data_IF_979426118418
#
_entry.id   IF_979426118418
#
_cell.length_a   1.000
_cell.length_b   1.000
_cell.length_c   1.000
_cell.angle_alpha   90.00
_cell.angle_beta   90.00
_cell.angle_gamma   90.00
#
_symmetry.space_group_name_H-M   'P 1'
#
loop_
_entity.id
_entity.type
_entity.pdbx_description
1 polymer ?
#
# COMPACT_ATOMS: atom_id res chain seq x y z
N UNK A 1 -42.68 22.03 18.11
CA UNK A 1 -42.34 21.44 16.78
C UNK A 1 -41.16 21.10 16.61
N UNK A 2 -41.35 20.02 15.60
CA UNK A 2 -40.95 20.18 14.41
C UNK A 2 -40.13 20.68 13.80
N UNK A 3 -38.93 20.82 12.89
CA UNK A 3 -38.46 19.72 11.99
C UNK A 3 -37.25 19.32 11.98
N UNK A 4 -36.41 18.96 11.41
CA UNK A 4 -35.67 18.13 10.15
C UNK A 4 -35.05 19.13 9.96
N UNK A 5 -33.91 19.20 9.24
CA UNK A 5 -32.59 18.02 7.86
C UNK A 5 -33.00 18.88 7.08
N UNK A 6 -31.66 18.76 6.26
CA UNK A 6 -31.43 18.56 4.79
C UNK A 6 -30.17 19.21 4.30
N UNK A 7 -29.29 18.12 4.26
CA UNK A 7 -28.27 18.12 3.28
C UNK A 7 -28.50 18.46 1.95
N UNK A 8 -27.53 19.28 1.16
CA UNK A 8 -27.50 18.76 -0.41
C UNK A 8 -26.24 18.76 -0.94
N UNK A 9 -25.42 17.60 -1.47
CA UNK A 9 -24.65 18.09 -2.73
C UNK A 9 -25.11 19.06 -4.10
N UNK A 10 -23.87 19.11 -4.68
CA UNK A 10 -23.92 19.21 -6.10
C UNK A 10 -22.67 19.48 -7.03
N UNK A 11 -22.29 18.32 -7.34
CA UNK A 11 -21.27 18.30 -8.46
C UNK A 11 -21.58 18.61 -10.04
N UNK A 12 -20.82 19.48 -10.89
CA UNK A 12 -21.03 19.48 -11.93
C UNK A 12 -19.52 20.06 -12.65
N UNK A 13 -19.36 18.74 -12.92
CA UNK A 13 -18.68 18.51 -14.18
C UNK A 13 -19.34 19.65 -15.69
N UNK A 14 -18.55 20.43 -16.14
CA UNK A 14 -18.95 20.58 -17.26
C UNK A 14 -17.86 21.21 -18.14
N UNK A 15 -17.80 20.64 -18.72
CA UNK A 15 -16.55 20.53 -19.89
C UNK A 15 -17.34 21.94 -21.14
N UNK A 16 -16.37 23.01 -21.51
CA UNK A 16 -16.51 23.53 -23.02
C UNK A 16 -15.42 23.36 -23.72
N UNK A 17 -15.21 23.08 -25.04
CA UNK A 17 -14.41 23.32 -25.87
C UNK A 17 -14.57 24.74 -26.94
N UNK A 18 -13.30 24.68 -27.38
CA UNK A 18 -13.11 25.94 -28.25
C UNK A 18 -11.30 25.76 -28.70
N UNK A 19 -11.27 25.34 -29.89
CA UNK A 19 -11.08 26.03 -31.20
C UNK A 19 -10.55 24.98 -32.31
N UNK A 20 -11.30 25.27 -33.70
CA UNK A 20 -10.55 24.11 -34.73
C UNK A 20 -10.05 25.23 -35.15
N UNK A 21 -8.68 25.19 -36.33
CA UNK A 21 -8.51 25.55 -37.60
C UNK A 21 -6.76 25.02 -37.94
N UNK A 22 -6.42 24.42 -39.28
CA UNK A 22 -6.99 24.62 -40.19
C UNK A 22 -6.68 23.51 -41.40
N UNK A 23 -7.54 23.01 -42.39
CA UNK A 23 -7.36 22.18 -43.16
C UNK A 23 -6.11 22.99 -44.40
N UNK A 24 -5.04 22.51 -44.59
CA UNK A 24 -4.15 23.13 -45.95
C UNK A 24 -4.06 21.63 -46.95
N UNK A 25 -4.72 22.02 -47.88
CA UNK A 25 -4.51 21.12 -49.21
C UNK A 25 -3.35 21.25 -50.17
N UNK A 26 -3.07 20.20 -50.85
CA UNK A 26 -1.62 19.68 -51.12
C UNK A 26 -1.35 18.90 -51.87
N UNK A 27 -2.28 18.59 -53.15
CA UNK A 27 -1.79 17.60 -54.10
C UNK A 27 -0.33 17.48 -54.60
N UNK A 28 0.42 16.14 -54.78
CA UNK A 28 1.26 15.54 -55.64
C UNK A 28 1.63 14.44 -55.72
N UNK A 29 1.67 13.38 -57.17
CA UNK A 29 2.36 12.16 -56.69
C UNK A 29 3.41 12.67 -57.83
N UNK A 30 4.71 12.71 -57.45
CA UNK A 30 6.02 12.46 -58.12
C UNK A 30 6.67 11.87 -57.58
N UNK A 31 7.10 10.46 -57.97
CA UNK A 31 8.29 9.91 -58.14
C UNK A 31 9.66 10.25 -59.04
N UNK A 32 10.53 10.40 -58.05
CA UNK A 32 12.00 10.87 -59.07
C UNK A 32 12.32 8.97 -58.78
N UNK A 33 12.61 9.07 -60.26
CA UNK A 33 13.28 8.18 -61.11
C UNK A 33 14.61 7.98 -60.31
N UNK A 34 15.50 6.94 -59.48
CA UNK A 34 16.48 7.10 -59.56
C UNK A 34 18.09 5.89 -60.14
N UNK A 35 18.84 6.68 -60.89
CA UNK A 35 19.69 5.64 -61.30
C UNK A 35 20.19 4.67 -60.75
N UNK A 36 21.02 2.84 -61.45
CA UNK A 36 21.39 2.11 -61.62
C UNK A 36 23.24 2.29 -61.37
N UNK A 37 23.95 2.89 -60.69
CA UNK A 37 25.47 2.90 -60.80
C UNK A 37 26.07 1.45 -59.35
N UNK A 38 26.19 0.94 -59.17
CA UNK A 38 27.10 -0.30 -59.04
C UNK A 38 28.09 0.59 -57.50
N UNK A 39 27.89 -0.34 -56.74
CA UNK A 39 29.33 -0.73 -56.10
C UNK A 39 29.15 -0.39 -54.38
N UNK A 40 29.16 -1.54 -54.19
CA UNK A 40 29.70 -1.93 -52.23
C UNK A 40 28.82 -1.85 -51.22
N UNK A 41 28.96 -2.97 -50.69
CA UNK A 41 27.99 -3.13 -49.07
C UNK A 41 27.05 -3.77 -49.33
N UNK A 42 26.80 -5.28 -49.12
CA UNK A 42 25.79 -6.27 -48.33
C UNK A 42 24.96 -5.44 -47.18
N UNK A 43 23.72 -5.02 -46.85
CA UNK A 43 23.23 -4.71 -46.05
C UNK A 43 22.96 -5.80 -44.41
N UNK A 44 23.55 -6.97 -44.69
CA UNK A 44 23.10 -8.17 -43.94
C UNK A 44 24.44 -7.89 -43.25
N UNK A 45 25.12 -6.96 -43.18
CA UNK A 45 26.17 -6.96 -41.57
C UNK A 45 24.72 -6.76 -40.29
N UNK A 46 25.13 -7.95 -39.07
CA UNK A 46 24.93 -7.95 -38.23
C UNK A 46 25.26 -6.95 -37.88
N UNK A 47 24.57 -5.57 -37.31
CA UNK A 47 24.38 -4.44 -36.57
C UNK A 47 23.63 -5.50 -35.51
N UNK A 48 24.44 -5.83 -34.43
CA UNK A 48 23.33 -5.89 -32.91
C UNK A 48 22.57 -5.51 -32.74
N UNK A 49 21.52 -5.26 -33.35
CA UNK A 49 19.94 -4.92 -32.30
C UNK A 49 20.52 -5.44 -31.26
N UNK A 50 21.38 -5.10 -30.02
CA UNK A 50 21.02 -5.11 -28.72
C UNK A 50 19.52 -4.52 -28.37
N UNK A 51 18.64 -5.66 -28.54
CA UNK A 51 17.63 -6.16 -27.58
C UNK A 51 17.75 -4.92 -26.63
N UNK A 52 17.04 -4.03 -26.83
CA UNK A 52 17.00 -2.59 -25.18
C UNK A 52 16.65 -3.59 -24.60
N UNK A 53 17.38 -4.59 -23.25
CA UNK A 53 16.95 -5.29 -22.36
C UNK A 53 15.57 -3.68 -21.64
N UNK A 54 14.46 -5.06 -21.76
CA UNK A 54 13.07 -4.69 -21.04
C UNK A 54 13.52 -5.33 -19.78
N UNK A 55 14.40 -3.74 -19.26
CA UNK A 55 14.08 -3.23 -17.91
C UNK A 55 13.08 -3.26 -16.69
N UNK A 56 11.94 -4.49 -17.46
CA UNK A 56 10.83 -4.57 -16.28
C UNK A 56 12.16 -4.68 -15.15
N UNK A 57 11.85 -3.99 -14.35
CA UNK A 57 12.46 -3.90 -13.02
C UNK A 57 11.91 -5.23 -12.38
N UNK A 58 12.46 -5.94 -12.54
CA UNK A 58 12.33 -7.70 -12.06
C UNK A 58 12.10 -7.04 -10.21
N UNK A 59 10.67 -6.58 -9.72
CA UNK A 59 10.60 -6.41 -8.37
C UNK A 59 11.32 -7.45 -7.32
N UNK A 60 12.46 -7.06 -6.74
CA UNK A 60 13.36 -7.46 -6.04
C UNK A 60 12.45 -8.98 -5.42
N UNK A 61 12.81 -10.09 -5.65
CA UNK A 61 11.72 -11.12 -4.94
C UNK A 61 12.43 -10.90 -3.30
N UNK A 62 11.29 -10.60 -2.48
CA UNK A 62 11.53 -10.53 -1.02
C UNK A 62 10.67 -11.67 -0.49
N UNK A 63 10.79 -12.87 -1.11
CA UNK A 63 10.22 -14.23 -0.47
C UNK A 63 10.13 -14.32 1.39
N UNK A 64 11.36 -13.58 1.85
CA UNK A 64 11.01 -13.56 3.15
C UNK A 64 10.30 -12.80 4.17
N UNK A 65 10.15 -11.44 3.17
CA UNK A 65 9.02 -10.38 3.57
C UNK A 65 7.88 -10.29 3.49
N UNK A 66 7.51 -11.86 2.38
CA UNK A 66 6.04 -12.02 1.87
C UNK A 66 5.78 -13.12 3.24
N UNK A 67 6.64 -13.70 3.30
CA UNK A 67 6.75 -15.16 4.64
C UNK A 67 6.00 -14.09 5.85
N UNK A 68 6.87 -12.85 6.10
CA UNK A 68 6.68 -12.32 7.69
C UNK A 68 5.25 -11.40 7.38
N UNK A 69 4.90 -10.95 6.50
CA UNK A 69 3.40 -10.41 6.36
C UNK A 69 3.04 -11.75 6.06
N UNK A 70 2.93 -12.66 5.61
CA UNK A 70 1.71 -13.60 5.47
C UNK A 70 1.44 -14.45 6.89
N UNK A 71 2.37 -14.51 7.67
CA UNK A 71 2.49 -14.99 9.08
C UNK A 71 1.72 -13.98 10.27
N UNK A 72 2.40 -12.58 9.57
CA UNK A 72 1.39 -11.50 10.39
C UNK A 72 -0.29 -11.50 10.24
N UNK A 73 -0.51 -11.30 9.05
CA UNK A 73 -1.67 -11.47 8.17
C UNK A 73 -2.72 -12.51 9.30
N UNK A 74 -2.18 -14.08 8.88
CA UNK A 74 -3.05 -14.76 9.42
C UNK A 74 -2.98 -14.60 10.92
N UNK A 75 -2.19 -14.14 11.85
CA UNK A 75 -1.90 -14.18 13.50
C UNK A 75 -2.87 -12.94 13.97
N UNK A 76 -2.85 -11.82 12.88
CA UNK A 76 -4.14 -10.98 13.58
C UNK A 76 -5.69 -11.34 12.91
N UNK A 77 -5.57 -12.08 11.66
CA UNK A 77 -6.84 -13.00 11.77
C UNK A 77 -7.53 -13.60 12.49
N UNK A 78 -6.84 -14.13 12.90
CA UNK A 78 -7.52 -15.43 14.02
C UNK A 78 -7.73 -14.74 15.53
N UNK A 79 -6.90 -13.72 15.93
CA UNK A 79 -7.34 -12.78 16.94
C UNK A 79 -8.52 -11.96 16.20
N UNK A 80 -8.69 -11.59 15.25
CA UNK A 80 -9.80 -10.58 14.83
C UNK A 80 -10.80 -11.29 15.00
N UNK A 81 -10.84 -12.61 14.60
CA UNK A 81 -12.03 -13.95 15.12
C UNK A 81 -12.01 -13.77 16.57
N UNK A 82 -10.96 -14.17 17.45
CA UNK A 82 -11.19 -13.84 18.94
C UNK A 82 -11.39 -12.89 19.53
N UNK A 83 -11.31 -11.59 18.95
CA UNK A 83 -12.11 -10.54 19.66
C UNK A 83 -13.64 -9.81 19.09
N UNK A 84 -14.39 -10.74 17.60
CA UNK A 84 -15.51 -10.99 17.16
C UNK A 84 -16.43 -11.24 18.70
N UNK A 85 -15.75 -12.38 19.46
CA UNK A 85 -16.60 -13.03 20.20
C UNK A 85 -17.39 -12.48 21.53
N UNK A 86 -18.80 -12.32 21.52
CA UNK A 86 -19.36 -11.81 22.30
C UNK A 86 -19.39 -11.95 23.66
N UNK A 87 -18.66 -12.80 23.99
CA UNK A 87 -18.94 -13.45 25.59
C UNK A 87 -17.36 -13.04 26.50
N UNK A 88 -16.17 -12.52 25.54
CA UNK A 88 -15.00 -12.29 25.99
C UNK A 88 -15.31 -10.79 26.94
N UNK A 89 -14.28 -11.01 28.42
CA UNK A 89 -14.38 -9.83 28.80
C UNK A 89 -12.79 -8.93 28.85
N UNK A 90 -13.17 -8.04 29.60
CA UNK A 90 -11.87 -6.62 29.91
C UNK A 90 -10.35 -7.56 29.54
N UNK A 91 -10.30 -8.86 30.54
CA UNK A 91 -9.31 -9.43 30.32
C UNK A 91 -8.77 -10.50 29.23
N UNK A 92 -9.82 -10.55 28.49
CA UNK A 92 -9.97 -11.40 27.68
C UNK A 92 -8.94 -10.56 26.48
N UNK A 93 -9.95 -9.23 26.54
CA UNK A 93 -9.69 -8.19 25.50
C UNK A 93 -8.08 -7.73 25.43
N UNK A 94 -7.68 -7.54 26.75
CA UNK A 94 -6.17 -7.17 26.86
C UNK A 94 -5.27 -8.22 26.53
N UNK A 95 -5.30 -9.18 26.94
CA UNK A 95 -5.12 -10.46 26.45
C UNK A 95 -4.73 -10.97 24.79
N UNK A 96 -5.78 -10.47 24.42
CA UNK A 96 -5.82 -10.45 22.78
C UNK A 96 -4.95 -8.94 22.05
N UNK A 97 -5.17 -8.04 22.49
CA UNK A 97 -4.58 -6.84 22.59
C UNK A 97 -2.82 -6.62 22.73
N UNK A 98 -2.77 -7.72 23.57
CA UNK A 98 -1.44 -8.21 24.25
C UNK A 98 -1.06 -8.99 22.75
N UNK A 99 -1.50 -9.36 22.40
CA UNK A 99 -0.84 -10.87 21.64
C UNK A 99 -1.00 -10.22 20.42
N UNK A 100 -1.54 -9.29 19.73
CA UNK A 100 -1.83 -8.42 18.55
C UNK A 100 -0.35 -7.44 18.46
N UNK A 101 -0.12 -7.00 20.00
CA UNK A 101 1.14 -6.34 20.06
C UNK A 101 2.40 -7.52 20.06
N UNK A 102 2.24 -8.94 20.14
CA UNK A 102 3.51 -9.23 19.90
C UNK A 102 3.72 -10.02 18.41
N UNK A 103 2.17 -10.20 17.88
CA UNK A 103 2.67 -10.24 16.13
C UNK A 103 3.14 -9.53 15.49
N UNK A 104 2.68 -8.24 15.98
CA UNK A 104 3.47 -7.03 15.07
C UNK A 104 5.00 -6.85 15.94
N UNK A 105 5.45 -7.19 17.14
CA UNK A 105 6.84 -6.86 17.41
C UNK A 105 7.56 -8.26 16.56
N UNK A 106 6.96 -9.14 16.89
CA UNK A 106 7.65 -10.44 15.74
C UNK A 106 8.22 -10.23 14.85
N UNK A 107 6.81 -9.45 13.73
CA UNK A 107 7.36 -9.79 12.44
C UNK A 107 8.42 -7.75 12.02
N UNK A 108 7.80 -7.05 13.11
CA UNK A 108 9.38 -6.22 13.22
C UNK A 108 10.42 -6.44 13.27
N UNK A 109 10.74 -7.67 14.58
CA UNK A 109 12.09 -7.75 14.85
C UNK A 109 12.63 -8.93 13.55
N UNK A 110 11.89 -9.87 12.80
CA UNK A 110 11.97 -10.16 11.31
C UNK A 110 12.36 -9.61 10.75
N UNK A 111 11.10 -8.64 10.44
CA UNK A 111 11.98 -7.69 9.46
C UNK A 111 13.06 -6.82 9.32
N UNK A 112 13.74 -6.46 10.43
CA UNK A 112 14.67 -5.89 10.81
C UNK A 112 16.13 -6.48 10.66
N UNK A 113 15.48 -8.04 10.66
CA UNK A 113 16.49 -8.97 10.78
C UNK A 113 17.10 -9.25 9.77
N UNK A 114 16.40 -9.01 8.45
CA UNK A 114 16.12 -8.82 6.95
C UNK A 114 17.70 -8.04 6.89
N UNK A 115 17.73 -7.27 7.23
CA UNK A 115 18.83 -5.58 6.77
C UNK A 115 18.75 -5.21 5.84
N UNK A 116 17.64 -5.40 5.00
CA UNK A 116 17.46 -4.54 3.38
C UNK A 116 17.63 -3.34 3.95
N UNK A 117 18.93 -2.59 3.44
CA UNK A 117 19.43 -1.53 2.60
C UNK A 117 19.55 -1.15 1.80
N UNK A 118 18.59 -1.78 0.74
CA UNK A 118 18.67 -0.87 -0.57
C UNK A 118 18.33 0.61 -0.73
N UNK A 119 18.99 1.60 -0.81
CA UNK A 119 18.13 2.63 -0.96
C UNK A 119 17.19 3.35 -1.85
N UNK A 120 17.02 2.75 -3.06
CA UNK A 120 15.91 3.01 -3.75
C UNK A 120 14.57 2.39 -3.28
N UNK A 121 14.58 1.25 -2.56
CA UNK A 121 13.04 0.95 -1.88
C UNK A 121 13.36 1.50 -0.16
N UNK A 122 13.81 1.95 0.22
CA UNK A 122 14.38 2.53 1.40
C UNK A 122 12.70 3.37 1.84
N UNK A 123 12.28 4.31 1.05
CA UNK A 123 10.85 3.90 1.58
C UNK A 123 9.94 3.59 1.73
N UNK A 124 9.83 2.09 0.80
CA UNK A 124 8.54 1.50 1.40
C UNK A 124 9.27 0.99 2.61
N UNK A 125 10.47 0.32 2.51
CA UNK A 125 10.59 -0.36 3.88
C UNK A 125 10.50 0.41 5.30
N UNK A 126 10.40 1.77 4.95
CA UNK A 126 10.44 2.44 6.45
C UNK A 126 8.80 2.60 6.42
N UNK A 127 8.03 2.44 5.45
CA UNK A 127 6.88 2.61 5.93
C UNK A 127 5.90 1.23 6.62
N UNK A 128 6.82 -0.24 6.07
CA UNK A 128 6.93 -0.99 6.56
C UNK A 128 7.30 -1.31 8.01
N UNK A 129 7.97 -0.93 8.22
CA UNK A 129 8.77 -0.99 9.62
C UNK A 129 7.79 -0.06 10.77
N UNK A 130 7.17 0.98 10.24
CA UNK A 130 6.69 2.39 11.02
C UNK A 130 5.08 2.07 10.69
N UNK A 131 5.04 1.07 9.93
CA UNK A 131 3.16 0.14 10.16
C UNK A 131 3.41 -0.90 11.63
N UNK A 132 4.33 -1.65 11.39
CA UNK A 132 4.89 -3.21 12.71
C UNK A 132 4.88 -2.24 13.74
N UNK A 133 5.98 -1.18 13.75
CA UNK A 133 6.32 -0.46 14.96
C UNK A 133 5.16 0.56 15.46
N UNK A 134 3.85 0.85 14.64
CA UNK A 134 2.58 1.57 15.23
C UNK A 134 1.74 0.31 15.29
N UNK A 135 1.91 -0.53 15.16
CA UNK A 135 0.53 -1.65 15.63
C UNK A 135 1.09 -2.26 16.94
N UNK A 136 2.59 -2.55 17.46
CA UNK A 136 3.28 -2.85 18.29
C UNK A 136 2.93 -1.93 19.34
N UNK A 137 3.41 -1.14 19.31
CA UNK A 137 3.19 0.07 20.41
C UNK A 137 1.52 0.41 20.36
N UNK A 138 0.54 0.62 19.63
CA UNK A 138 -0.51 0.84 20.37
C UNK A 138 -1.17 -0.15 20.60
N UNK A 139 -0.96 -1.91 20.34
CA UNK A 139 -1.70 -2.56 20.73
C UNK A 139 -1.25 -3.46 22.07
N UNK A 140 0.29 -2.86 22.38
CA UNK A 140 0.57 -2.86 24.17
C UNK A 140 -0.02 -1.83 24.55
N UNK A 141 -0.17 -0.40 24.04
CA UNK A 141 -1.07 0.69 24.72
C UNK A 141 -2.84 -0.21 25.24
N UNK A 142 -3.20 -0.83 24.35
CA UNK A 142 -4.80 -1.39 24.47
C UNK A 142 -4.91 -2.47 25.60
N UNK A 143 -3.53 -3.51 25.70
CA UNK A 143 -3.26 -4.51 26.38
C UNK A 143 -3.59 -3.77 27.92
N UNK A 144 -2.38 -2.94 27.86
CA UNK A 144 -1.90 -2.44 29.03
C UNK A 144 -3.66 -2.01 30.05
N UNK A 145 -4.53 -1.00 29.11
CA UNK A 145 -5.65 -0.30 29.52
C UNK A 145 -6.68 -0.86 29.51
N UNK A 146 -6.96 -2.06 29.04
CA UNK A 146 -7.77 -2.95 29.48
C UNK A 146 -7.83 -4.12 30.22
N UNK A 147 -6.40 -4.23 30.72
CA UNK A 147 -6.15 -5.15 32.30
C UNK A 147 -6.82 -4.75 33.20
N UNK A 148 -6.88 -2.95 33.61
CA UNK A 148 -6.71 -2.34 34.25
C UNK A 148 -8.77 -2.07 34.77
N UNK A 149 -9.32 -2.09 33.51
CA UNK A 149 -11.06 -1.90 33.17
C UNK A 149 -11.50 -2.29 33.88
N UNK A 150 -12.43 -2.43 34.72
CA UNK A 150 -13.36 -2.91 35.55
C UNK A 150 -14.88 -2.69 35.01
N UNK A 151 -15.05 -1.34 34.25
CA UNK A 151 -16.91 -0.82 34.00
C UNK A 151 -16.78 -0.44 32.40
N UNK A 152 -17.52 -0.41 31.97
CA UNK A 152 -17.51 0.60 30.19
C UNK A 152 -17.52 1.84 30.36
N UNK A 153 -17.47 2.66 31.20
CA UNK A 153 -16.85 3.60 31.50
C UNK A 153 -15.52 3.84 31.72
N UNK A 154 -14.87 2.84 32.13
CA UNK A 154 -13.14 2.65 31.94
C UNK A 154 -13.05 2.75 30.29
N UNK A 155 -13.30 1.82 29.94
CA UNK A 155 -13.15 1.16 28.38
C UNK A 155 -13.82 2.92 27.14
N UNK A 156 -14.95 3.67 28.04
CA UNK A 156 -15.66 4.60 26.79
C UNK A 156 -14.27 5.79 27.20
N UNK A 157 -14.40 6.05 28.16
CA UNK A 157 -13.28 7.21 28.66
C UNK A 157 -11.63 6.90 28.02
N UNK A 158 -11.20 5.30 27.82
CA UNK A 158 -10.14 5.06 27.13
C UNK A 158 -10.31 5.65 25.32
N UNK A 159 -11.46 4.93 25.02
CA UNK A 159 -11.62 5.00 23.36
C UNK A 159 -12.21 6.48 23.14
N UNK A 160 -12.35 7.23 23.59
CA UNK A 160 -12.48 8.84 23.10
C UNK A 160 -10.97 9.58 23.83
N UNK A 161 -10.09 9.03 24.51
CA UNK A 161 -8.57 9.58 24.36
C UNK A 161 -8.23 9.02 22.61
N UNK A 162 -8.57 8.21 22.83
CA UNK A 162 -7.70 7.20 21.47
C UNK A 162 -7.62 8.23 20.14
N UNK A 163 -9.53 8.35 20.07
CA UNK A 163 -10.00 9.16 18.72
C UNK A 163 -10.74 8.26 17.88
N UNK A 164 -11.81 8.91 16.91
CA UNK A 164 -12.85 8.07 16.46
C UNK A 164 -11.70 6.52 15.99
N UNK A 165 -10.50 6.57 15.69
CA UNK A 165 -9.65 5.34 14.80
C UNK A 165 -9.19 4.34 15.87
N UNK A 166 -9.65 4.40 17.55
CA UNK A 166 -9.53 3.78 18.54
C UNK A 166 -9.06 2.15 18.30
N UNK A 167 -9.65 1.66 17.67
CA UNK A 167 -9.44 0.38 17.15
C UNK A 167 -8.75 -0.35 16.14
N UNK A 168 -8.30 0.42 15.42
CA UNK A 168 -6.90 0.50 14.31
C UNK A 168 -5.90 1.02 14.15
N UNK A 169 -5.14 1.04 13.53
CA UNK A 169 -3.72 1.25 12.68
C UNK A 169 -4.36 3.15 12.28
N UNK A 170 -3.84 3.84 12.18
CA UNK A 170 -4.18 4.69 11.37
C UNK A 170 -4.57 4.61 9.96
N UNK A 171 -5.30 5.14 9.25
CA UNK A 171 -5.61 4.64 8.03
C UNK A 171 -4.46 5.43 7.01
N UNK A 172 -3.63 6.46 7.45
CA UNK A 172 -2.56 6.62 6.66
C UNK A 172 -1.08 5.84 6.29
N UNK A 173 -1.03 5.13 7.31
CA UNK A 173 -0.34 4.30 7.60
C UNK A 173 -0.23 3.05 7.33
N UNK A 174 -1.48 2.17 7.24
CA UNK A 174 -1.96 1.16 6.73
C UNK A 174 -2.01 1.36 5.29
N UNK A 175 -2.24 2.55 4.38
CA UNK A 175 -2.41 2.58 3.22
C UNK A 175 -1.07 2.93 2.69
N UNK A 176 0.25 4.02 3.36
CA UNK A 176 1.35 3.65 2.90
C UNK A 176 2.02 2.50 3.04
N UNK A 177 1.42 1.53 4.02
CA UNK A 177 2.26 0.01 4.06
C UNK A 177 1.95 -0.68 3.08
N UNK A 178 0.49 -0.87 2.72
CA UNK A 178 -0.20 -1.47 1.43
C UNK A 178 0.41 -1.37 -0.10
N UNK A 179 0.42 0.14 0.07
CA UNK A 179 1.17 0.75 -1.21
C UNK A 179 2.67 0.21 -0.92
N UNK A 180 2.86 -0.09 -0.46
CA UNK A 180 4.86 -0.28 -0.06
C UNK A 180 5.12 -1.25 -0.92
N UNK A 181 4.06 -2.52 0.07
CA UNK A 181 3.81 -4.02 -0.43
C UNK A 181 4.07 -4.03 -1.39
N UNK A 182 2.88 -3.08 -2.44
CA UNK A 182 2.10 -3.38 -3.47
C UNK A 182 3.33 -3.12 -4.56
N UNK A 183 4.14 -1.83 -4.32
CA UNK A 183 5.57 -1.35 -5.42
C UNK A 183 6.21 -2.31 -5.05
N UNK A 184 6.74 -3.43 -4.03
CA UNK A 184 7.68 -4.28 -3.78
C UNK A 184 7.21 -5.95 -4.53
N UNK A 185 6.28 -5.67 -4.79
CA UNK A 185 5.46 -6.95 -5.34
C UNK A 185 5.02 -7.96 -4.25
N UNK A 186 4.91 -7.61 -3.93
CA UNK A 186 4.61 -8.58 -1.85
C UNK A 186 3.02 -8.91 -1.94
N UNK A 187 2.30 -8.27 -2.80
CA UNK A 187 0.79 -8.84 -2.66
C UNK A 187 0.07 -8.57 -4.35
N UNK A 188 -0.96 -9.28 -4.40
CA UNK A 188 -1.11 -9.10 -5.78
C UNK A 188 -2.72 -7.98 -5.55
#
# INVERSE_FOLDING_TARGET
MKKILALLVICTLAFSACRAGALEDGTQNDQPNFPNTTGLQDPYEDTTIEEADNDIDVALDHPELRRINATLTTQLEDLDAAASDPSINYTDRARIYTDRANAYGTALNEFNALGLNDQANAPHYDNIRNYYQTGHTRFNEFGTNYAGFQTQADEQNFLGRMGEDGRYINANIEDAYRNSMRQLGLVE
#
